data_IF_414454474297
#
_entry.id   IF_414454474297
#
_cell.length_a   1.000
_cell.length_b   1.000
_cell.length_c   1.000
_cell.angle_alpha   90.00
_cell.angle_beta   90.00
_cell.angle_gamma   90.00
#
_symmetry.space_group_name_H-M   'P 1'
#
loop_
_entity.id
_entity.type
_entity.pdbx_description
1 polymer ?
#
# COMPACT_ATOMS: atom_id res chain seq x y z
N UNK A 1 55.85 -22.82 -39.67
CA UNK A 1 56.06 -21.44 -40.34
C UNK A 1 54.82 -20.74 -40.35
N UNK A 2 53.76 -20.50 -39.39
CA UNK A 2 53.76 -19.21 -39.30
C UNK A 2 52.45 -18.51 -40.09
N UNK A 3 51.04 -18.75 -40.24
CA UNK A 3 50.15 -17.49 -39.11
C UNK A 3 49.42 -16.33 -39.57
N UNK A 4 48.39 -16.46 -40.68
CA UNK A 4 47.57 -15.38 -40.70
C UNK A 4 46.47 -15.83 -40.76
N UNK A 5 45.59 -16.03 -40.10
CA UNK A 5 44.17 -16.15 -39.53
C UNK A 5 43.77 -14.70 -39.00
N UNK A 6 42.80 -14.19 -39.14
CA UNK A 6 42.76 -12.87 -38.25
C UNK A 6 41.68 -13.05 -37.13
N UNK A 7 41.77 -13.04 -36.20
CA UNK A 7 40.75 -12.87 -35.22
C UNK A 7 39.65 -12.41 -35.46
N UNK A 8 38.61 -13.14 -36.10
CA UNK A 8 37.15 -12.54 -35.58
C UNK A 8 36.34 -13.22 -34.28
N UNK A 9 37.50 -12.57 -33.23
CA UNK A 9 36.56 -12.79 -32.00
C UNK A 9 34.76 -12.06 -32.11
N UNK A 10 33.69 -12.86 -32.15
CA UNK A 10 32.33 -12.50 -31.89
C UNK A 10 32.80 -12.05 -30.66
N UNK A 11 32.14 -10.70 -30.29
CA UNK A 11 31.65 -10.26 -28.85
C UNK A 11 30.65 -10.92 -28.49
N UNK A 12 31.10 -12.11 -28.04
CA UNK A 12 29.74 -13.03 -27.19
C UNK A 12 30.10 -12.39 -26.10
N UNK A 13 30.03 -11.63 -25.07
CA UNK A 13 30.57 -11.83 -23.60
C UNK A 13 29.42 -10.35 -22.82
N UNK A 14 28.72 -11.14 -22.01
CA UNK A 14 28.28 -10.52 -21.04
C UNK A 14 27.18 -9.64 -21.56
N UNK A 15 25.74 -10.23 -21.86
CA UNK A 15 24.60 -10.19 -21.33
C UNK A 15 23.85 -11.35 -20.07
N UNK A 16 25.13 -11.10 -19.53
CA UNK A 16 24.28 -11.58 -17.98
C UNK A 16 23.13 -10.65 -17.45
N UNK A 17 21.97 -11.58 -17.55
CA UNK A 17 20.92 -10.91 -17.06
C UNK A 17 20.96 -9.76 -15.76
N UNK A 18 20.85 -8.58 -16.35
CA UNK A 18 20.62 -7.88 -15.70
C UNK A 18 19.15 -7.40 -15.80
N UNK A 19 18.47 -7.22 -14.61
CA UNK A 19 16.99 -6.67 -14.41
C UNK A 19 16.41 -5.69 -14.96
N UNK A 20 15.37 -5.80 -15.29
CA UNK A 20 14.90 -4.34 -16.09
C UNK A 20 14.37 -3.76 -14.90
N UNK A 21 15.67 -2.17 -15.06
CA UNK A 21 15.49 -1.16 -13.65
C UNK A 21 16.28 -1.49 -12.36
N UNK A 22 17.51 -2.33 -12.30
CA UNK A 22 18.19 -2.38 -11.24
C UNK A 22 18.85 -1.69 -10.93
N UNK A 23 19.27 -0.64 -11.44
CA UNK A 23 20.38 0.08 -11.55
C UNK A 23 19.54 1.68 -11.45
N UNK A 24 19.70 2.58 -10.21
CA UNK A 24 19.57 3.91 -10.25
C UNK A 24 20.36 4.90 -10.68
N UNK A 25 21.53 4.62 -11.11
CA UNK A 25 23.02 5.28 -11.46
C UNK A 25 23.71 4.56 -12.06
N UNK A 26 24.26 4.77 -12.64
CA UNK A 26 25.61 4.88 -13.55
C UNK A 26 26.63 5.91 -13.40
N UNK A 27 28.11 5.83 -14.04
CA UNK A 27 29.12 6.86 -13.94
C UNK A 27 29.35 6.67 -15.53
N UNK A 28 28.85 8.13 -15.93
CA UNK A 28 29.35 8.28 -17.43
C UNK A 28 30.39 9.67 -17.78
N UNK A 29 31.55 9.63 -18.58
CA UNK A 29 31.93 10.72 -19.04
C UNK A 29 31.28 11.59 -20.03
N UNK A 30 31.33 12.39 -19.64
CA UNK A 30 30.92 13.72 -20.18
C UNK A 30 32.09 14.98 -20.45
N UNK A 31 31.64 16.07 -21.21
CA UNK A 31 32.80 16.88 -21.60
C UNK A 31 33.15 17.91 -20.40
N UNK A 32 32.28 18.04 -19.46
CA UNK A 32 32.57 18.57 -18.74
C UNK A 32 33.50 17.30 -17.38
N UNK A 33 33.31 16.02 -17.47
CA UNK A 33 33.95 15.18 -16.75
C UNK A 33 33.17 13.99 -16.50
N UNK A 34 33.56 13.04 -15.06
CA UNK A 34 32.74 12.26 -14.67
C UNK A 34 31.51 12.68 -14.16
N UNK A 35 29.73 12.71 -14.64
CA UNK A 35 28.88 12.88 -14.22
C UNK A 35 28.29 11.21 -14.08
N UNK A 36 27.35 11.81 -13.01
CA UNK A 36 26.27 10.53 -12.72
C UNK A 36 24.74 10.73 -13.73
N UNK A 37 24.60 9.72 -14.84
CA UNK A 37 23.54 9.11 -15.30
C UNK A 37 22.78 8.53 -14.43
N UNK A 38 21.35 8.92 -14.13
CA UNK A 38 20.33 8.70 -13.62
C UNK A 38 18.78 7.78 -14.28
N UNK A 39 18.96 7.16 -14.07
CA UNK A 39 17.30 5.91 -14.93
C UNK A 39 16.52 5.35 -13.54
N UNK A 40 15.50 4.87 -13.91
CA UNK A 40 14.11 4.73 -13.28
C UNK A 40 14.66 3.32 -12.53
N UNK A 41 14.37 3.03 -11.10
CA UNK A 41 14.90 1.93 -10.55
C UNK A 41 14.00 0.98 -9.79
N UNK A 42 14.13 -0.13 -9.45
CA UNK A 42 13.50 -0.74 -8.66
C UNK A 42 13.86 -1.80 -7.88
N UNK A 43 12.97 -2.14 -6.53
CA UNK A 43 13.80 -3.40 -5.87
C UNK A 43 13.17 -4.73 -6.58
N UNK A 44 14.10 -6.10 -6.35
CA UNK A 44 13.95 -6.82 -6.86
C UNK A 44 12.84 -7.91 -6.34
N UNK A 45 12.13 -8.72 -7.10
CA UNK A 45 10.81 -9.22 -6.05
C UNK A 45 11.65 -10.47 -5.58
N UNK A 46 10.37 -10.63 -4.06
CA UNK A 46 11.06 -11.71 -3.32
C UNK A 46 9.75 -11.98 -2.70
N UNK A 47 9.88 -12.95 -1.67
CA UNK A 47 8.58 -13.68 -1.35
C UNK A 47 8.44 -13.00 0.25
N UNK A 48 6.91 -12.36 0.18
CA UNK A 48 6.94 -11.06 0.74
C UNK A 48 6.23 -11.52 1.99
N UNK A 49 5.58 -13.07 2.13
CA UNK A 49 5.57 -13.75 3.22
C UNK A 49 5.97 -13.37 4.52
N UNK A 50 7.72 -13.28 4.15
CA UNK A 50 9.22 -13.09 5.38
C UNK A 50 9.01 -12.05 6.40
N UNK A 51 8.13 -10.53 5.81
CA UNK A 51 7.70 -9.52 6.13
C UNK A 51 6.19 -9.29 6.38
N UNK A 52 5.33 -10.02 6.34
CA UNK A 52 3.84 -9.79 6.93
C UNK A 52 3.84 -9.80 8.79
N UNK A 53 2.64 -9.77 9.35
CA UNK A 53 2.07 -9.78 10.34
C UNK A 53 0.62 -10.34 9.85
N UNK A 54 0.25 -11.59 10.22
CA UNK A 54 -0.92 -11.93 10.25
C UNK A 54 -2.04 -11.64 11.22
N UNK A 55 -3.11 -11.52 11.06
CA UNK A 55 -4.11 -11.24 12.27
C UNK A 55 -5.55 -11.82 11.91
N UNK A 56 -5.95 -12.83 13.23
CA UNK A 56 -7.05 -13.36 12.67
C UNK A 56 -8.61 -13.32 13.32
N UNK A 57 -9.37 -13.12 12.86
CA UNK A 57 -11.01 -12.53 13.05
C UNK A 57 -11.94 -13.51 12.95
N UNK A 58 -12.24 -13.79 14.07
CA UNK A 58 -12.33 -13.46 15.19
C UNK A 58 -11.17 -14.76 15.73
N UNK A 59 -10.48 -13.48 16.81
CA UNK A 59 -9.16 -13.99 17.73
C UNK A 59 -9.15 -15.75 18.43
N UNK A 60 -10.44 -16.03 18.63
CA UNK A 60 -10.52 -17.66 19.35
C UNK A 60 -10.26 -19.01 18.14
N UNK A 61 -10.36 -18.40 16.86
CA UNK A 61 -10.62 -19.36 15.84
C UNK A 61 -9.49 -20.67 14.97
N UNK A 62 -8.54 -20.53 15.94
CA UNK A 62 -7.65 -21.49 15.78
C UNK A 62 -8.05 -22.31 16.32
N UNK A 63 -7.73 -23.39 16.32
CA UNK A 63 -8.24 -25.11 16.96
C UNK A 63 -7.18 -25.00 18.18
N UNK A 64 -8.00 -26.02 19.64
CA UNK A 64 -7.25 -26.80 20.49
C UNK A 64 -7.18 -25.73 21.67
N UNK A 65 -8.29 -25.13 21.56
CA UNK A 65 -8.38 -24.09 22.83
C UNK A 65 -9.57 -23.96 23.35
N UNK A 66 -10.85 -24.90 23.64
CA UNK A 66 -10.05 -26.58 24.39
C UNK A 66 -9.76 -27.33 23.25
N UNK A 67 -8.98 -28.18 23.31
CA UNK A 67 -8.79 -29.59 22.64
C UNK A 67 -10.01 -29.88 22.05
N UNK A 68 -9.94 -30.19 20.61
CA UNK A 68 -10.98 -30.68 19.88
C UNK A 68 -10.50 -31.66 18.62
N UNK A 69 -11.38 -33.34 18.40
CA UNK A 69 -11.16 -34.19 17.61
C UNK A 69 -11.85 -33.54 15.72
N UNK A 70 -11.19 -33.93 15.30
CA UNK A 70 -11.36 -33.65 13.87
C UNK A 70 -11.17 -34.74 12.85
N UNK A 71 -11.58 -34.83 11.85
CA UNK A 71 -11.30 -35.56 10.72
C UNK A 71 -10.96 -35.19 9.38
N UNK A 72 -9.61 -36.09 9.31
CA UNK A 72 -8.60 -35.67 8.12
C UNK A 72 -9.56 -36.35 6.75
N UNK A 73 -9.08 -35.71 5.40
CA UNK A 73 -9.74 -36.19 4.37
C UNK A 73 -9.18 -37.39 3.54
N UNK A 74 -7.81 -38.23 4.58
CA UNK A 74 -7.51 -39.49 3.94
C UNK A 74 -8.14 -40.34 4.82
N UNK A 75 -8.66 -39.89 6.32
CA UNK A 75 -9.43 -41.28 6.97
C UNK A 75 -10.82 -40.27 7.24
N UNK A 76 -11.90 -39.86 6.93
CA UNK A 76 -13.11 -39.66 6.83
C UNK A 76 -14.16 -40.31 7.83
N UNK A 77 -13.86 -41.61 7.97
CA UNK A 77 -14.13 -42.38 8.77
C UNK A 77 -13.71 -42.66 10.30
N UNK A 78 -12.70 -42.30 10.69
CA UNK A 78 -11.92 -42.65 11.76
C UNK A 78 -12.46 -41.37 13.08
N UNK A 79 -12.12 -40.39 12.21
CA UNK A 79 -12.05 -39.17 13.34
C UNK A 79 -11.27 -38.28 14.14
N UNK A 80 -9.84 -39.57 14.40
CA UNK A 80 -9.35 -39.90 15.69
C UNK A 80 -8.26 -38.53 15.61
N UNK A 81 -8.15 -37.97 14.70
CA UNK A 81 -6.86 -36.90 14.83
C UNK A 81 -7.79 -35.63 16.19
N UNK A 82 -6.70 -35.34 16.94
CA UNK A 82 -6.75 -34.38 17.61
C UNK A 82 -5.77 -33.01 17.54
N UNK A 83 -6.39 -32.26 17.20
CA UNK A 83 -5.80 -30.23 17.92
C UNK A 83 -5.90 -29.93 19.25
N UNK A 84 -4.85 -29.80 19.67
CA UNK A 84 -4.51 -29.79 20.89
C UNK A 84 -3.34 -28.09 21.05
N UNK A 85 -3.74 -27.41 21.46
CA UNK A 85 -3.15 -26.01 21.26
C UNK A 85 -1.86 -26.01 22.54
N UNK A 86 -1.92 -26.61 23.41
CA UNK A 86 -0.98 -26.53 24.60
C UNK A 86 0.36 -28.23 24.26
N UNK A 87 -0.44 -28.68 22.96
CA UNK A 87 0.56 -30.05 22.68
C UNK A 87 1.48 -29.92 21.48
N UNK A 88 2.83 -28.99 21.58
CA UNK A 88 2.91 -28.48 20.00
C UNK A 88 3.28 -29.07 18.77
N UNK A 89 3.01 -30.72 19.36
CA UNK A 89 3.06 -31.72 17.66
C UNK A 89 2.07 -31.52 17.18
N UNK A 90 0.29 -31.49 18.36
CA UNK A 90 -1.01 -31.24 17.85
C UNK A 90 -1.53 -29.47 17.72
N UNK A 91 -0.18 -28.82 17.69
CA UNK A 91 -0.95 -27.65 17.70
C UNK A 91 -1.03 -27.50 16.25
N UNK A 92 -2.11 -26.28 15.46
CA UNK A 92 -2.44 -25.88 14.29
C UNK A 92 -2.44 -24.14 14.36
N UNK A 93 -1.23 -23.61 14.65
CA UNK A 93 -1.06 -22.15 14.74
C UNK A 93 -0.91 -21.32 13.75
N UNK A 94 -1.47 -20.17 13.61
CA UNK A 94 -1.02 -19.40 12.18
C UNK A 94 0.18 -19.06 11.35
N UNK A 95 0.96 -19.17 12.19
CA UNK A 95 2.54 -19.35 12.03
C UNK A 95 2.67 -20.24 10.72
N UNK A 96 2.08 -21.83 11.03
CA UNK A 96 2.28 -22.54 9.99
C UNK A 96 2.02 -22.54 8.58
N UNK A 97 1.02 -21.11 8.66
CA UNK A 97 0.61 -20.07 6.97
C UNK A 97 1.66 -20.05 6.14
N UNK A 98 3.10 -19.74 6.85
CA UNK A 98 4.55 -19.05 6.10
C UNK A 98 5.54 -19.68 6.59
N UNK A 99 5.96 -21.29 6.91
CA UNK A 99 6.54 -21.77 7.31
C UNK A 99 7.05 -22.52 5.84
N UNK A 100 8.33 -23.25 6.02
CA UNK A 100 9.23 -23.57 5.18
C UNK A 100 7.84 -24.87 4.04
N UNK A 101 8.01 -24.76 2.66
CA UNK A 101 6.87 -25.88 1.62
C UNK A 101 7.43 -26.72 1.77
N UNK A 102 6.99 -28.27 1.53
CA UNK A 102 7.60 -29.74 1.15
C UNK A 102 7.85 -30.48 2.50
N UNK A 103 7.66 -29.97 4.18
CA UNK A 103 8.05 -30.97 4.98
C UNK A 103 7.01 -31.88 5.46
N UNK A 104 7.25 -33.44 5.34
CA UNK A 104 6.66 -34.67 5.58
C UNK A 104 6.35 -35.04 7.05
N UNK A 105 5.68 -34.73 7.78
CA UNK A 105 4.64 -34.77 7.53
C UNK A 105 4.28 -32.50 6.90
N UNK A 106 3.01 -32.78 6.58
CA UNK A 106 2.63 -31.16 6.09
C UNK A 106 2.21 -30.37 7.11
N UNK A 107 2.90 -29.25 7.27
CA UNK A 107 2.33 -28.72 8.67
C UNK A 107 1.16 -27.57 8.08
N UNK A 108 0.24 -27.19 8.74
CA UNK A 108 -1.21 -26.10 8.37
C UNK A 108 -1.75 -25.67 9.79
N UNK A 109 -1.64 -24.18 9.59
CA UNK A 109 -2.65 -23.60 10.34
C UNK A 109 -4.05 -23.98 10.09
N UNK A 110 -5.31 -23.95 11.28
CA UNK A 110 -6.34 -24.86 11.34
C UNK A 110 -7.29 -24.28 12.19
N UNK A 111 -8.34 -24.06 11.52
CA UNK A 111 -9.56 -23.44 12.38
C UNK A 111 -10.84 -24.36 12.95
N UNK A 112 -11.43 -23.69 14.32
CA UNK A 112 -12.08 -24.59 14.89
C UNK A 112 -13.11 -25.55 14.07
N UNK A 113 -13.58 -26.56 14.36
CA UNK A 113 -14.41 -27.02 13.19
C UNK A 113 -16.04 -26.10 13.56
N UNK A 114 -17.03 -26.63 13.05
CA UNK A 114 -18.52 -26.24 12.34
C UNK A 114 -19.48 -26.19 13.67
N UNK A 115 -18.78 -26.43 14.79
CA UNK A 115 -19.78 -26.73 15.74
C UNK A 115 -20.84 -25.82 15.92
N UNK A 116 -20.95 -24.85 15.45
CA UNK A 116 -21.77 -23.50 15.40
C UNK A 116 -23.31 -23.81 14.30
N UNK A 117 -23.05 -24.99 13.48
CA UNK A 117 -23.75 -25.35 12.73
C UNK A 117 -25.30 -25.33 12.89
N UNK A 118 -26.14 -24.15 12.34
CA UNK A 118 -26.21 -23.55 11.08
C UNK A 118 -25.52 -22.00 10.44
N UNK A 119 -25.46 -22.19 11.49
CA UNK A 119 -24.59 -20.00 11.80
C UNK A 119 -23.57 -20.38 10.46
N UNK A 120 -22.54 -19.41 9.55
CA UNK A 120 -21.60 -20.15 8.93
C UNK A 120 -20.31 -19.73 9.58
N UNK A 121 -19.20 -20.73 9.33
CA UNK A 121 -17.68 -20.45 9.86
C UNK A 121 -17.35 -19.55 8.96
N UNK A 122 -17.26 -18.10 9.73
CA UNK A 122 -16.51 -17.16 8.99
C UNK A 122 -15.41 -16.83 9.63
N UNK A 123 -14.10 -17.19 8.81
CA UNK A 123 -13.07 -16.80 9.39
C UNK A 123 -12.54 -15.42 8.40
N UNK A 124 -11.68 -14.72 8.85
CA UNK A 124 -11.27 -13.33 8.13
C UNK A 124 -9.56 -13.55 8.20
N UNK A 125 -8.51 -13.57 7.78
CA UNK A 125 -7.41 -14.02 7.79
C UNK A 125 -6.46 -12.75 7.01
N UNK A 126 -6.46 -11.70 8.05
CA UNK A 126 -5.45 -10.52 7.48
C UNK A 126 -3.88 -10.70 7.66
N UNK A 127 -3.63 -10.21 6.16
CA UNK A 127 -2.19 -10.35 5.86
C UNK A 127 -1.76 -8.54 5.87
N UNK A 128 -0.86 -7.99 6.88
CA UNK A 128 -0.20 -6.79 7.12
C UNK A 128 1.25 -6.19 6.99
N UNK A 129 1.81 -5.33 5.58
CA UNK A 129 3.03 -5.38 5.28
C UNK A 129 3.35 -4.51 5.89
N UNK A 130 2.93 -3.61 6.60
CA UNK A 130 3.19 -1.85 6.97
C UNK A 130 4.26 -1.06 6.27
N UNK A 131 4.03 -1.94 4.77
CA UNK A 131 4.87 -1.36 3.96
C UNK A 131 3.88 -1.67 2.12
N UNK A 132 3.76 -0.39 1.46
CA UNK A 132 2.99 -0.35 -0.05
C UNK A 132 4.05 -1.33 -0.55
N UNK A 133 3.31 -2.90 -1.46
CA UNK A 133 4.10 -3.65 -2.27
C UNK A 133 3.71 -3.90 -3.51
N UNK A 134 4.09 -3.97 -4.53
CA UNK A 134 3.63 -4.31 -5.73
C UNK A 134 3.54 -5.91 -6.08
N UNK A 135 2.74 -6.77 -6.57
CA UNK A 135 3.01 -8.13 -6.67
C UNK A 135 3.26 -8.31 -7.97
N UNK A 136 3.68 -8.94 -8.19
CA UNK A 136 4.42 -9.94 -9.10
C UNK A 136 4.33 -11.08 -9.79
N UNK A 137 3.88 -12.23 -8.95
CA UNK A 137 3.07 -13.52 -9.03
C UNK A 137 2.17 -13.83 -8.48
N UNK A 138 1.34 -14.80 -8.42
CA UNK A 138 -0.05 -15.48 -8.54
C UNK A 138 -0.16 -15.26 -6.81
N UNK A 139 -0.84 -14.85 -6.71
CA UNK A 139 -1.13 -15.43 -5.04
C UNK A 139 -2.03 -16.88 -4.66
N UNK A 140 -1.30 -17.70 -4.03
CA UNK A 140 -1.55 -19.08 -4.01
C UNK A 140 -1.74 -19.24 -2.76
N UNK A 141 -3.16 -20.03 -2.65
CA UNK A 141 -3.37 -20.50 -1.49
C UNK A 141 -3.66 -21.95 -1.28
N UNK A 142 -2.69 -22.73 -0.40
CA UNK A 142 -2.71 -24.20 -0.43
C UNK A 142 -3.37 -24.37 1.01
N UNK A 143 -5.06 -25.34 0.58
CA UNK A 143 -5.71 -26.10 1.64
C UNK A 143 -5.08 -27.31 1.85
N UNK A 144 -4.86 -27.69 3.31
CA UNK A 144 -4.99 -28.89 3.83
C UNK A 144 -6.38 -29.56 3.77
N UNK A 145 -7.08 -28.71 4.36
CA UNK A 145 -8.69 -28.95 4.17
C UNK A 145 -8.95 -29.04 2.57
N UNK A 146 -10.76 -29.07 2.50
CA UNK A 146 -11.21 -28.84 1.07
C UNK A 146 -10.83 -26.87 1.33
N UNK A 147 -10.77 -27.01 0.25
CA UNK A 147 -11.22 -25.37 -0.77
C UNK A 147 -12.42 -25.10 -0.17
N UNK A 148 -12.45 -23.95 -0.16
CA UNK A 148 -13.18 -23.16 0.87
C UNK A 148 -15.01 -23.07 -0.37
N UNK A 149 -16.35 -23.40 -0.74
CA UNK A 149 -17.23 -23.33 -1.22
C UNK A 149 -17.57 -21.54 -1.47
N UNK A 150 -16.92 -21.22 -0.65
CA UNK A 150 -17.48 -19.73 -0.78
C UNK A 150 -16.29 -18.96 0.22
N UNK A 151 -15.50 -18.05 -0.78
CA UNK A 151 -14.55 -17.02 -0.14
C UNK A 151 -14.33 -15.90 -0.73
N UNK A 152 -13.79 -15.15 -0.19
CA UNK A 152 -13.41 -13.43 -1.28
C UNK A 152 -11.81 -12.84 -0.35
N UNK A 153 -11.52 -12.65 -1.61
CA UNK A 153 -10.13 -11.96 -1.27
C UNK A 153 -10.29 -10.41 -1.42
N UNK A 154 -9.92 -9.94 -0.44
CA UNK A 154 -10.03 -8.45 -0.57
C UNK A 154 -8.62 -7.80 0.02
N UNK A 155 -8.38 -6.21 -0.81
CA UNK A 155 -7.26 -6.09 -0.41
C UNK A 155 -7.37 -4.33 -0.01
N UNK A 156 -6.54 -3.99 0.85
CA UNK A 156 -5.95 -2.62 1.35
C UNK A 156 -5.33 -1.86 0.76
N UNK A 157 -5.33 -0.29 0.10
CA UNK A 157 -4.04 0.80 -0.15
C UNK A 157 -3.77 1.57 0.95
N UNK A 158 -4.02 1.30 2.08
CA UNK A 158 -4.21 2.43 3.11
C UNK A 158 -4.45 1.97 4.85
N UNK A 159 -3.53 0.50 4.59
CA UNK A 159 -2.92 0.70 5.80
C UNK A 159 -4.26 -0.26 7.13
N UNK A 160 -4.97 -0.95 5.85
CA UNK A 160 -6.47 -1.61 6.08
C UNK A 160 -7.74 -1.16 7.03
N UNK A 161 -7.45 0.44 6.40
CA UNK A 161 -8.20 1.34 6.60
C UNK A 161 -9.88 1.25 6.01
N UNK A 162 -9.48 1.13 4.59
CA UNK A 162 -10.57 0.49 3.55
C UNK A 162 -10.23 -0.96 3.06
N UNK A 163 -11.55 -1.92 2.43
CA UNK A 163 -11.29 -2.82 1.89
C UNK A 163 -12.07 -2.76 0.90
N UNK A 164 -10.89 -2.86 -0.20
CA UNK A 164 -12.02 -3.21 -2.06
C UNK A 164 -12.06 -4.87 -1.82
N UNK A 165 -13.05 -5.43 -3.02
CA UNK A 165 -12.63 -7.00 -3.57
C UNK A 165 -11.97 -7.12 -4.76
N UNK A 166 -11.39 -7.73 -4.41
CA UNK A 166 -9.86 -8.52 -5.40
C UNK A 166 -10.26 -9.19 -6.03
N UNK A 167 -11.32 -10.55 -5.84
CA UNK A 167 -11.67 -11.41 -6.42
C UNK A 167 -12.79 -12.84 -5.09
N UNK A 168 -13.65 -12.56 -6.03
CA UNK A 168 -14.57 -13.99 -5.38
C UNK A 168 -14.84 -15.05 -5.94
N UNK A 169 -14.92 -15.88 -4.84
CA UNK A 169 -14.92 -17.57 -5.28
C UNK A 169 -15.93 -18.10 -4.95
N UNK A 170 -16.59 -19.43 -5.51
CA UNK A 170 -17.95 -19.75 -4.88
C UNK A 170 -17.72 -20.94 -5.51
N UNK A 171 -19.27 -21.70 -4.88
CA UNK A 171 -19.48 -23.03 -5.75
C UNK A 171 -20.58 -22.53 -6.95
N UNK A 172 -21.58 -21.86 -6.44
CA UNK A 172 -22.32 -20.47 -7.60
C UNK A 172 -21.81 -19.65 -7.31
N UNK A 173 -21.52 -18.93 -8.25
CA UNK A 173 -21.16 -17.28 -8.49
C UNK A 173 -22.59 -16.37 -7.99
N UNK A 174 -23.69 -16.96 -9.07
CA UNK A 174 -24.78 -16.53 -8.76
C UNK A 174 -25.56 -16.27 -7.73
N UNK A 175 -25.86 -18.23 -6.80
CA UNK A 175 -26.30 -17.74 -5.37
C UNK A 175 -25.23 -17.37 -4.62
N UNK A 176 -23.93 -17.16 -4.54
CA UNK A 176 -23.43 -17.12 -3.28
C UNK A 176 -23.23 -15.32 -3.48
N UNK A 177 -22.86 -14.56 -4.74
CA UNK A 177 -22.65 -13.25 -4.92
C UNK A 177 -23.09 -12.40 -6.00
N UNK A 178 -24.76 -12.84 -6.37
CA UNK A 178 -25.00 -12.38 -7.63
C UNK A 178 -24.14 -11.98 -8.81
N UNK A 179 -23.15 -12.86 -9.20
CA UNK A 179 -22.13 -12.34 -10.22
C UNK A 179 -22.01 -13.65 -10.92
N UNK A 180 -21.99 -13.29 -12.63
CA UNK A 180 -21.90 -14.36 -12.95
C UNK A 180 -20.41 -15.09 -13.19
N UNK A 181 -20.79 -16.26 -13.35
CA UNK A 181 -19.06 -16.91 -13.48
C UNK A 181 -17.53 -16.45 -14.52
N UNK A 182 -16.90 -16.13 -14.03
CA UNK A 182 -15.88 -15.71 -15.37
C UNK A 182 -14.44 -16.14 -14.55
N UNK A 183 -13.54 -16.74 -15.41
CA UNK A 183 -12.40 -16.62 -15.42
C UNK A 183 -11.20 -15.77 -15.72
N UNK A 184 -9.79 -15.60 -15.49
CA UNK A 184 -9.48 -14.60 -15.85
C UNK A 184 -8.83 -14.95 -17.57
N UNK A 185 -9.43 -15.97 -18.06
CA UNK A 185 -9.05 -15.82 -19.80
C UNK A 185 -10.56 -15.21 -20.16
N UNK A 186 -11.22 -15.20 -19.44
CA UNK A 186 -12.41 -14.21 -20.07
C UNK A 186 -11.76 -12.61 -20.39
N UNK A 187 -10.72 -12.31 -19.20
CA UNK A 187 -11.03 -10.88 -19.23
C UNK A 187 -10.19 -10.39 -21.02
N UNK A 188 -9.90 -9.46 -20.98
CA UNK A 188 -9.43 -8.41 -22.08
C UNK A 188 -8.54 -7.33 -21.63
N UNK A 189 -7.41 -6.72 -21.94
CA UNK A 189 -7.23 -5.37 -21.93
C UNK A 189 -8.08 -4.47 -21.46
N UNK A 190 -8.99 -4.44 -21.41
CA UNK A 190 -10.12 -3.44 -21.12
C UNK A 190 -10.53 -3.62 -20.17
N UNK A 191 -11.13 -5.12 -19.86
CA UNK A 191 -11.54 -5.46 -18.63
C UNK A 191 -10.82 -6.16 -17.54
N UNK A 192 -9.12 -6.01 -17.78
CA UNK A 192 -8.14 -6.46 -16.37
C UNK A 192 -8.25 -5.79 -15.44
N UNK A 193 -8.94 -4.70 -14.93
CA UNK A 193 -9.44 -4.24 -13.76
C UNK A 193 -10.56 -4.83 -13.10
N UNK A 194 -11.39 -5.56 -13.95
CA UNK A 194 -12.68 -5.85 -13.30
C UNK A 194 -12.62 -6.92 -12.37
N UNK A 195 -13.11 -6.88 -11.46
CA UNK A 195 -13.41 -8.11 -10.44
C UNK A 195 -14.32 -9.18 -10.70
N UNK A 196 -14.02 -10.05 -10.85
CA UNK A 196 -14.50 -11.61 -11.10
C UNK A 196 -14.89 -12.38 -10.11
N UNK A 197 -15.65 -13.56 -10.25
CA UNK A 197 -16.30 -14.39 -9.78
C UNK A 197 -15.97 -15.78 -10.23
N UNK A 198 -14.93 -16.31 -9.86
CA UNK A 198 -14.47 -17.46 -10.29
C UNK A 198 -14.79 -19.00 -9.64
N UNK A 199 -15.53 -20.19 -10.11
CA UNK A 199 -16.04 -21.38 -9.41
C UNK A 199 -14.98 -22.06 -10.21
N UNK A 200 -13.43 -22.14 -10.73
CA UNK A 200 -12.65 -22.95 -10.92
C UNK A 200 -12.16 -23.67 -9.37
N UNK A 201 -11.88 -22.86 -8.50
CA UNK A 201 -11.10 -23.47 -7.39
C UNK A 201 -12.00 -24.05 -6.37
N UNK A 202 -13.33 -23.53 -6.23
CA UNK A 202 -14.59 -24.00 -5.41
C UNK A 202 -15.18 -24.90 -5.45
N UNK A 203 -15.81 -25.33 -6.52
CA UNK A 203 -16.56 -26.74 -7.34
C UNK A 203 -15.95 -27.89 -6.63
N UNK A 204 -16.59 -29.05 -6.11
CA UNK A 204 -16.42 -29.97 -5.73
C UNK A 204 -16.18 -31.23 -6.67
N UNK A 205 -15.38 -31.38 -8.19
CA UNK A 205 -14.93 -32.26 -8.11
C UNK A 205 -13.59 -31.88 -8.66
N UNK A 206 -12.67 -31.80 -7.88
CA UNK A 206 -10.89 -31.68 -7.73
C UNK A 206 -10.66 -32.08 -6.82
N UNK A 207 -11.41 -32.16 -5.59
CA UNK A 207 -10.98 -32.46 -4.17
C UNK A 207 -9.55 -33.73 -4.67
N UNK A 208 -9.32 -34.69 -5.36
CA UNK A 208 -8.22 -35.44 -4.91
C UNK A 208 -7.01 -34.86 -5.32
N UNK A 209 -6.38 -33.92 -5.88
CA UNK A 209 -5.31 -33.57 -6.55
C UNK A 209 -5.12 -31.78 -6.16
N UNK A 210 -6.27 -31.25 -6.70
CA UNK A 210 -5.74 -29.57 -6.58
C UNK A 210 -5.95 -29.07 -5.31
N UNK A 211 -5.36 -28.82 -4.26
CA UNK A 211 -5.03 -27.97 -3.06
C UNK A 211 -5.33 -26.69 -2.98
N UNK A 212 -4.97 -26.16 -4.29
CA UNK A 212 -4.77 -24.65 -4.25
C UNK A 212 -5.97 -23.32 -4.43
N UNK A 213 -6.05 -22.41 -4.40
CA UNK A 213 -6.72 -21.21 -4.35
C UNK A 213 -5.49 -19.84 -5.08
N UNK A 214 -6.07 -19.78 -6.52
CA UNK A 214 -5.19 -18.67 -6.71
C UNK A 214 -5.80 -17.27 -7.34
N UNK A 215 -5.47 -16.21 -7.21
CA UNK A 215 -5.39 -14.81 -7.63
C UNK A 215 -4.27 -15.01 -8.84
N UNK A 216 -4.87 -14.76 -9.89
CA UNK A 216 -4.14 -14.48 -11.28
C UNK A 216 -3.72 -13.43 -11.40
N UNK A 217 -2.11 -13.44 -11.59
CA UNK A 217 -1.56 -12.05 -11.64
C UNK A 217 -0.63 -11.99 -12.95
N UNK A 218 -0.60 -13.50 -13.08
CA UNK A 218 0.72 -13.47 -14.84
C UNK A 218 -0.26 -13.90 -15.51
N UNK A 219 -1.44 -14.48 -15.71
CA UNK A 219 -2.59 -14.17 -16.79
C UNK A 219 -2.85 -12.89 -16.85
N UNK A 220 -3.47 -12.08 -16.32
CA UNK A 220 -3.25 -10.84 -16.26
C UNK A 220 -2.12 -10.13 -17.00
N UNK A 221 -1.25 -10.28 -16.41
CA UNK A 221 -0.06 -9.83 -17.50
C UNK A 221 0.25 -10.04 -18.76
N UNK A 222 -0.06 -11.61 -19.18
CA UNK A 222 -0.07 -11.98 -20.53
C UNK A 222 -0.98 -11.93 -21.06
N UNK A 223 -1.89 -10.68 -21.04
CA UNK A 223 -2.58 -9.89 -21.85
C UNK A 223 -2.36 -8.95 -22.52
N UNK A 224 -0.81 -8.40 -21.60
CA UNK A 224 0.41 -7.59 -22.39
C UNK A 224 1.37 -7.81 -22.78
N UNK A 225 1.85 -8.60 -21.79
CA UNK A 225 3.10 -9.30 -22.49
C UNK A 225 3.37 -10.66 -22.97
N UNK A 226 2.13 -10.83 -23.74
CA UNK A 226 1.83 -12.24 -24.01
C UNK A 226 1.89 -13.74 -23.32
N UNK A 227 1.53 -15.27 -23.80
CA UNK A 227 1.68 -16.25 -22.67
C UNK A 227 2.88 -16.54 -22.27
N UNK A 228 3.75 -16.22 -22.64
CA UNK A 228 5.13 -16.60 -21.78
C UNK A 228 6.12 -15.25 -21.55
N UNK A 229 5.04 -14.57 -21.07
CA UNK A 229 5.53 -13.11 -20.41
C UNK A 229 7.27 -12.14 -21.15
N UNK A 230 7.55 -12.70 -22.35
CA UNK A 230 8.61 -12.19 -22.83
C UNK A 230 8.46 -10.72 -23.30
N UNK A 231 7.32 -10.35 -23.88
CA UNK A 231 7.34 -8.54 -24.25
C UNK A 231 6.90 -7.91 -23.13
N UNK A 232 8.11 -7.85 -22.19
CA UNK A 232 8.38 -7.31 -20.92
C UNK A 232 7.93 -5.58 -20.89
N UNK A 233 8.41 -5.27 -22.29
CA UNK A 233 8.62 -3.74 -23.03
C UNK A 233 6.93 -3.03 -23.30
N UNK A 234 6.10 -4.20 -23.89
CA UNK A 234 4.78 -3.66 -23.68
C UNK A 234 3.96 -3.80 -22.39
N UNK A 235 4.32 -5.11 -21.50
CA UNK A 235 3.64 -4.48 -20.22
C UNK A 235 3.96 -2.87 -19.16
N UNK A 236 4.99 -2.97 -19.61
CA UNK A 236 5.63 -2.10 -18.62
C UNK A 236 5.55 -0.50 -19.04
N UNK A 237 5.01 -0.67 -20.42
CA UNK A 237 4.68 0.83 -21.10
C UNK A 237 2.99 0.93 -20.59
N UNK A 238 2.60 -0.25 -20.45
CA UNK A 238 1.04 -0.47 -20.41
C UNK A 238 0.94 0.05 -18.81
N UNK A 239 2.34 -0.73 -17.85
CA UNK A 239 1.73 0.19 -16.40
C UNK A 239 2.73 1.55 -16.35
N UNK A 240 2.78 2.21 -17.39
CA UNK A 240 3.06 3.20 -16.66
C UNK A 240 1.64 4.59 -17.69
N UNK A 241 1.56 3.94 -18.59
CA UNK A 241 0.31 4.87 -19.17
C UNK A 241 -1.14 4.81 -18.91
N UNK A 242 -1.46 3.08 -18.50
CA UNK A 242 -2.87 2.87 -18.15
C UNK A 242 -3.02 3.63 -16.56
N UNK A 243 -4.35 4.11 -16.50
CA UNK A 243 -4.47 4.53 -15.72
C UNK A 243 -5.05 3.39 -14.65
N UNK A 244 -4.59 3.56 -13.28
CA UNK A 244 -5.03 2.99 -12.29
C UNK A 244 -4.53 1.14 -12.66
N UNK A 245 -3.71 0.81 -13.57
CA UNK A 245 -2.99 -0.92 -13.57
C UNK A 245 -2.33 -0.57 -12.35
N UNK A 246 -1.10 -0.25 -12.50
CA UNK A 246 0.24 -0.04 -11.41
C UNK A 246 -0.76 -0.37 -9.77
N UNK A 247 -1.98 0.56 -9.71
CA UNK A 247 -2.75 0.77 -8.15
C UNK A 247 -3.52 -0.96 -8.17
N UNK A 248 -3.69 -1.55 -9.30
CA UNK A 248 -4.08 -2.75 -9.04
C UNK A 248 -3.63 -4.01 -8.41
N UNK A 249 -2.20 -3.97 -8.97
CA UNK A 249 -1.12 -4.77 -8.51
C UNK A 249 -0.58 -4.04 -6.63
N UNK A 250 -1.04 -2.78 -6.58
CA UNK A 250 -0.66 -2.64 -5.81
C UNK A 250 -1.26 -2.36 -4.12
N UNK A 251 -0.69 -3.54 -3.35
CA UNK A 251 -1.08 -3.68 -2.00
C UNK A 251 -0.35 -3.00 -0.88
N UNK A 252 -1.10 -2.72 0.47
CA UNK A 252 -0.73 -2.20 1.97
C UNK A 252 -1.08 -3.50 2.68
N UNK A 253 -2.04 -4.38 2.41
CA UNK A 253 -2.50 -5.16 3.13
C UNK A 253 -3.45 -6.74 2.06
N UNK A 254 -3.63 -7.31 2.90
CA UNK A 254 -4.86 -8.82 2.02
C UNK A 254 -5.77 -8.68 3.36
N UNK A 255 -6.81 -9.38 2.87
CA UNK A 255 -7.80 -10.08 3.68
C UNK A 255 -8.50 -10.92 2.93
N UNK A 256 -8.26 -12.43 3.52
CA UNK A 256 -9.02 -13.73 2.71
C UNK A 256 -9.91 -13.63 3.99
N UNK A 257 -11.21 -13.43 3.26
CA UNK A 257 -12.40 -13.98 3.91
C UNK A 257 -12.84 -15.17 3.76
N UNK A 258 -13.10 -16.21 4.30
CA UNK A 258 -13.35 -17.67 4.53
C UNK A 258 -14.71 -17.52 4.66
N UNK A 259 -15.65 -18.03 4.28
CA UNK A 259 -17.57 -17.35 4.27
C UNK A 259 -17.78 -18.46 4.44
N UNK A 260 -17.72 -19.97 3.99
CA UNK A 260 -18.56 -21.58 3.89
C UNK A 260 -17.58 -22.47 4.00
N UNK A 261 -16.94 -23.11 4.43
CA UNK A 261 -16.11 -24.05 4.52
C UNK A 261 -16.52 -25.04 3.51
N UNK A 262 -15.67 -26.23 2.56
CA UNK A 262 -16.04 -27.20 1.89
C UNK A 262 -17.10 -28.54 2.58
N UNK A 263 -18.19 -28.73 2.29
CA UNK A 263 -19.14 -29.09 2.48
C UNK A 263 -18.95 -31.02 1.91
N UNK A 264 -18.44 -30.62 0.72
CA UNK A 264 -18.65 -31.76 -0.53
C UNK A 264 -20.09 -32.00 -1.15
N UNK A 265 -20.24 -33.22 -2.00
CA UNK A 265 -21.14 -33.05 -2.61
C UNK A 265 -22.25 -33.25 -2.16
N UNK A 266 -22.69 -33.89 -0.80
CA UNK A 266 -23.71 -33.90 -0.08
C UNK A 266 -24.18 -32.66 0.83
N UNK A 267 -25.67 -32.68 1.30
CA UNK A 267 -25.34 -32.03 2.53
C UNK A 267 -25.19 -31.93 3.68
N UNK A 268 -24.60 -31.31 4.36
CA UNK A 268 -23.94 -31.01 5.26
C UNK A 268 -24.69 -32.35 6.70
N UNK A 269 -23.42 -32.97 7.10
CA UNK A 269 -23.84 -34.44 8.08
C UNK A 269 -23.49 -33.15 9.02
N UNK A 270 -24.93 -33.05 9.84
CA UNK A 270 -24.92 -32.68 11.55
C UNK A 270 -24.69 -33.50 12.80
N UNK A 271 -24.39 -34.85 12.56
CA UNK A 271 -23.57 -35.86 13.40
C UNK A 271 -22.21 -35.82 13.24
N UNK A 272 -21.47 -35.13 11.82
CA UNK A 272 -19.98 -35.26 12.13
C UNK A 272 -19.53 -33.91 11.72
N UNK A 273 -19.75 -32.77 12.20
CA UNK A 273 -19.34 -31.47 12.10
C UNK A 273 -17.91 -31.01 12.12
N UNK A 274 -16.91 -32.05 13.13
CA UNK A 274 -15.73 -32.60 13.15
C UNK A 274 -14.86 -32.91 11.72
N UNK A 275 -16.00 -32.65 10.55
CA UNK A 275 -15.38 -32.79 9.14
C UNK A 275 -15.27 -31.52 8.40
N UNK A 276 -15.82 -30.44 9.07
CA UNK A 276 -16.13 -29.18 8.35
C UNK A 276 -15.35 -27.86 9.49
N UNK A 277 -13.91 -27.93 8.41
CA UNK A 277 -13.30 -26.76 9.01
C UNK A 277 -12.17 -26.15 7.84
N UNK A 278 -11.41 -25.31 8.47
CA UNK A 278 -10.57 -24.64 7.45
C UNK A 278 -9.27 -25.06 7.59
N UNK A 279 -8.12 -25.72 6.93
CA UNK A 279 -7.03 -26.00 7.38
C UNK A 279 -5.90 -25.08 5.76
N UNK A 280 -5.13 -24.29 6.17
CA UNK A 280 -4.03 -23.89 5.31
C UNK A 280 -3.03 -24.28 5.60
N UNK A 281 -2.01 -25.03 4.70
CA UNK A 281 -0.75 -25.26 4.92
C UNK A 281 0.05 -24.21 4.03
N UNK A 282 0.26 -23.47 3.18
CA UNK A 282 0.95 -22.69 3.09
C UNK A 282 -0.01 -21.35 1.86
N UNK A 283 0.56 -20.50 1.91
CA UNK A 283 0.07 -18.89 1.35
C UNK A 283 1.12 -18.36 0.97
N UNK A 284 1.36 -18.03 -0.25
CA UNK A 284 2.91 -17.58 -1.02
C UNK A 284 2.10 -16.30 -1.93
N UNK A 285 2.96 -15.08 -1.64
CA UNK A 285 3.00 -13.90 -1.91
C UNK A 285 4.58 -13.10 -2.24
N UNK A 286 4.15 -13.59 -3.79
CA UNK A 286 5.57 -12.70 -4.65
C UNK A 286 5.30 -11.19 -4.67
N UNK A 287 6.16 -10.39 -4.39
CA UNK A 287 6.22 -9.01 -4.79
C UNK A 287 7.20 -8.34 -4.67
N UNK A 288 7.45 -6.93 -4.20
CA UNK A 288 8.42 -5.88 -4.58
C UNK A 288 7.86 -4.87 -3.94
N UNK A 289 8.69 -4.00 -3.30
CA UNK A 289 8.58 -3.01 -2.26
C UNK A 289 8.28 -1.76 -3.99
N UNK A 290 6.76 -1.15 -3.47
CA UNK A 290 6.43 -0.01 -4.33
C UNK A 290 7.82 1.53 -3.68
N UNK A 291 8.65 1.84 -4.57
CA UNK A 291 9.46 2.85 -4.32
C UNK A 291 8.97 4.10 -5.66
N UNK A 292 8.56 3.85 -6.06
CA UNK A 292 7.92 4.83 -6.66
C UNK A 292 8.73 4.72 -8.23
N UNK A 293 9.86 3.88 -8.55
CA UNK A 293 10.98 3.62 -9.84
C UNK A 293 12.17 4.76 -8.93
N UNK A 294 12.29 4.98 -7.50
CA UNK A 294 13.54 5.59 -7.38
C UNK A 294 14.15 4.72 -5.76
N UNK A 295 13.69 3.58 -6.41
CA UNK A 295 15.07 2.46 -5.34
C UNK A 295 15.19 1.45 -5.83
N UNK A 296 16.50 0.47 -5.77
CA UNK A 296 16.44 -0.51 -6.03
C UNK A 296 16.64 -1.45 -5.32
N UNK A 297 16.53 -0.98 -3.67
CA UNK A 297 16.77 -1.51 -2.53
C UNK A 297 15.97 -1.04 -1.67
N UNK A 298 15.07 -2.57 -0.61
CA UNK A 298 14.29 -2.04 0.33
C UNK A 298 14.36 -3.09 1.28
N UNK A 299 15.23 -2.66 2.45
CA UNK A 299 15.24 -2.74 3.75
C UNK A 299 14.59 -3.11 4.85
N UNK A 300 14.75 -4.25 5.63
CA UNK A 300 13.69 -4.76 6.85
C UNK A 300 14.49 -4.26 7.93
N UNK A 301 14.22 -2.78 8.28
CA UNK A 301 14.86 -2.41 10.14
C UNK A 301 13.39 -2.35 11.08
N UNK A 302 14.48 -2.73 12.01
CA UNK A 302 13.10 -2.83 13.50
C UNK A 302 11.86 -2.91 13.39
N UNK A 303 11.42 -4.22 12.00
CA UNK A 303 9.91 -4.47 11.91
C UNK A 303 9.18 -3.63 10.97
N UNK A 304 9.93 -2.61 10.44
CA UNK A 304 9.47 -2.11 9.12
C UNK A 304 10.34 -2.27 7.96
N UNK A 305 9.72 -2.65 6.72
CA UNK A 305 10.06 -2.89 5.37
C UNK A 305 10.24 -1.01 5.15
N UNK A 306 11.46 -0.81 4.14
CA UNK A 306 11.41 0.46 3.30
C UNK A 306 12.21 0.73 2.62
N UNK A 307 11.73 1.67 1.46
CA UNK A 307 13.09 1.93 0.23
C UNK A 307 14.15 2.47 0.86
N UNK A 308 15.53 2.13 0.52
CA UNK A 308 16.38 2.97 0.11
C UNK A 308 16.66 4.35 -1.01
N UNK A 309 15.99 5.37 -0.69
CA UNK A 309 15.43 6.58 -1.58
C UNK A 309 17.05 7.06 -2.37
N UNK A 310 16.44 6.75 -3.42
CA UNK A 310 17.58 7.70 -4.48
C UNK A 310 16.73 8.82 -4.95
N UNK A 311 17.31 9.37 -5.99
CA UNK A 311 16.87 10.29 -7.09
C UNK A 311 16.46 11.34 -6.20
N UNK A 312 17.03 12.02 -5.34
CA UNK A 312 16.97 12.72 -4.02
C UNK A 312 15.64 12.72 -3.27
N UNK A 313 14.82 11.43 -3.60
CA UNK A 313 13.37 11.43 -3.08
C UNK A 313 13.94 11.23 -1.39
N UNK A 314 12.24 10.61 -0.43
CA UNK A 314 12.20 10.43 1.02
C UNK A 314 11.28 9.95 1.25
N UNK A 315 10.94 9.25 2.21
CA UNK A 315 9.51 8.54 2.80
C UNK A 315 9.73 7.29 2.12
N UNK A 316 8.98 6.17 3.54
CA UNK A 316 8.89 4.53 2.99
C UNK A 316 8.81 3.81 1.32
N UNK A 317 8.06 5.00 1.08
CA UNK A 317 7.64 4.47 -1.06
C UNK A 317 8.25 5.64 -1.87
N UNK A 318 9.30 6.22 -1.04
CA UNK A 318 9.91 7.52 -1.93
C UNK A 318 9.38 8.43 -2.44
N UNK A 319 7.85 9.04 -2.12
CA UNK A 319 6.57 9.46 -2.75
C UNK A 319 6.90 10.92 -2.49
N UNK A 320 8.23 11.25 -1.64
CA UNK A 320 8.39 12.71 -1.74
C UNK A 320 9.63 13.16 -1.53
N UNK A 321 10.32 14.61 -2.08
CA UNK A 321 11.93 15.45 -2.09
C UNK A 321 12.11 15.31 -0.98
N UNK A 322 13.37 15.49 -0.91
CA UNK A 322 14.60 15.89 0.20
C UNK A 322 14.24 16.93 0.42
N UNK A 323 14.35 17.62 1.91
CA UNK A 323 14.49 19.10 2.25
C UNK A 323 15.77 19.76 1.05
N UNK A 324 15.10 20.48 0.46
CA UNK A 324 16.06 21.72 -0.17
C UNK A 324 15.93 20.92 -1.90
N UNK A 325 14.92 19.67 -2.28
CA UNK A 325 15.38 19.32 -3.46
C UNK A 325 13.92 19.53 -4.32
N UNK A 326 13.37 21.17 -3.96
CA UNK A 326 11.86 21.32 -4.35
C UNK A 326 11.86 22.04 -5.73
N UNK A 327 12.81 22.19 -6.11
CA UNK A 327 12.80 22.90 -7.20
C UNK A 327 12.01 22.50 -8.91
N UNK A 328 11.14 21.41 -8.49
CA UNK A 328 10.22 21.15 -9.22
C UNK A 328 9.12 20.23 -8.20
N UNK A 329 7.91 19.89 -8.31
CA UNK A 329 6.72 19.46 -8.16
C UNK A 329 7.26 17.41 -8.28
N UNK A 330 7.54 16.93 -7.00
CA UNK A 330 7.44 15.61 -7.38
C UNK A 330 6.65 14.90 -8.03
N UNK A 331 7.26 13.96 -8.62
CA UNK A 331 6.38 12.97 -9.77
C UNK A 331 7.32 11.31 -9.66
N UNK A 332 6.46 10.37 -9.44
CA UNK A 332 7.17 9.04 -9.98
C UNK A 332 8.03 8.99 -11.20
N UNK A 333 9.08 7.86 -10.94
CA UNK A 333 9.94 7.55 -12.22
C UNK A 333 8.71 6.74 -13.01
N UNK A 334 9.43 6.87 -14.23
CA UNK A 334 8.41 6.29 -15.76
C UNK A 334 8.89 5.32 -16.24
N UNK A 335 8.93 4.23 -16.85
CA UNK A 335 9.54 2.85 -17.03
C UNK A 335 9.60 3.55 -18.72
N UNK A 336 9.18 4.48 -19.30
CA UNK A 336 9.70 4.81 -20.52
C UNK A 336 10.72 5.88 -20.21
N UNK A 337 11.74 6.38 -21.47
CA UNK A 337 11.72 5.68 -22.62
C UNK A 337 12.19 4.11 -22.29
N UNK A 338 11.90 3.04 -23.68
CA UNK A 338 12.76 1.57 -22.73
C UNK A 338 14.08 1.60 -23.29
N UNK A 339 15.25 1.11 -22.78
CA UNK A 339 15.49 0.09 -21.67
C UNK A 339 15.60 0.97 -20.33
N UNK A 340 15.75 2.28 -20.17
CA UNK A 340 15.77 3.01 -18.80
C UNK A 340 14.52 3.48 -18.05
N UNK A 341 14.05 3.53 -18.90
CA UNK A 341 13.51 4.78 -18.11
C UNK A 341 13.77 6.30 -17.40
N UNK A 342 12.71 6.81 -17.27
CA UNK A 342 13.03 8.36 -16.99
C UNK A 342 12.92 8.20 -14.70
N UNK A 343 14.03 8.72 -14.23
CA UNK A 343 14.23 8.94 -13.24
C UNK A 343 13.22 9.98 -12.23
N UNK A 344 12.47 10.84 -13.07
CA UNK A 344 11.93 11.56 -12.51
C UNK A 344 12.03 12.58 -11.35
N UNK A 345 14.14 12.48 -11.03
CA UNK A 345 14.48 13.20 -9.86
C UNK A 345 14.61 14.64 -9.41
N UNK A 346 14.29 14.63 -7.72
CA UNK A 346 14.28 15.59 -7.70
C UNK A 346 15.26 16.85 -7.10
N UNK A 347 14.96 18.29 -8.24
CA UNK A 347 15.73 19.33 -8.49
C UNK A 347 16.07 20.18 -7.20
N UNK A 348 17.05 20.74 -7.29
CA UNK A 348 17.73 21.49 -6.43
C UNK A 348 16.74 22.65 -6.30
N UNK A 349 16.00 22.71 -5.34
CA UNK A 349 15.44 24.03 -5.10
C UNK A 349 16.00 25.32 -3.86
N UNK A 350 16.10 26.44 -4.43
CA UNK A 350 16.55 27.34 -3.02
C UNK A 350 15.62 27.39 -2.14
N UNK A 351 15.62 27.64 -0.59
CA UNK A 351 14.23 28.07 -0.32
C UNK A 351 13.87 29.50 -0.13
N UNK A 352 14.00 30.17 -1.67
CA UNK A 352 13.07 31.12 -1.84
C UNK A 352 11.83 30.87 -3.10
N UNK A 353 12.07 29.63 -3.86
CA UNK A 353 11.43 28.81 -4.52
C UNK A 353 10.39 28.03 -3.64
N UNK A 354 10.17 28.18 -2.89
CA UNK A 354 8.98 28.19 -2.04
C UNK A 354 7.95 29.00 -1.94
N UNK A 355 8.41 30.64 -2.04
CA UNK A 355 7.71 31.79 -1.97
C UNK A 355 7.17 31.93 -3.84
N UNK A 356 8.20 31.54 -4.71
CA UNK A 356 7.78 31.66 -6.39
C UNK A 356 6.29 30.47 -6.49
N UNK A 357 6.63 29.31 -6.14
CA UNK A 357 6.08 28.33 -6.40
C UNK A 357 4.33 28.51 -5.68
N UNK A 358 4.20 29.29 -4.46
CA UNK A 358 3.24 30.12 -4.53
C UNK A 358 2.83 30.96 -4.98
N UNK A 359 3.67 31.74 -5.57
CA UNK A 359 3.53 33.23 -6.50
C UNK A 359 2.80 32.73 -8.05
N UNK A 360 3.49 31.28 -8.51
CA UNK A 360 3.03 30.98 -9.72
C UNK A 360 1.71 29.65 -9.49
N UNK A 361 1.65 29.16 -8.67
CA UNK A 361 -0.21 28.75 -8.02
C UNK A 361 -1.31 29.67 -8.63
N UNK A 362 -0.79 31.29 -7.56
CA UNK A 362 -1.36 32.51 -7.64
C UNK A 362 -1.94 33.29 -9.47
N UNK A 363 -1.05 33.35 -9.98
CA UNK A 363 -0.81 33.69 -11.27
C UNK A 363 -1.08 33.02 -12.67
N UNK A 364 -1.82 31.60 -12.45
CA UNK A 364 -2.25 30.73 -13.91
C UNK A 364 -3.63 30.20 -13.54
N UNK A 365 -4.49 30.78 -12.44
CA UNK A 365 -5.52 30.43 -12.48
C UNK A 365 -6.51 30.95 -13.81
N UNK A 366 -6.37 30.32 -14.67
CA UNK A 366 -7.85 30.82 -15.38
C UNK A 366 -8.63 29.46 -15.53
N UNK A 367 -9.69 29.99 -15.98
CA UNK A 367 -11.19 29.65 -15.24
C UNK A 367 -11.88 28.28 -14.90
N UNK A 368 -10.80 27.01 -14.95
CA UNK A 368 -11.45 26.21 -15.37
C UNK A 368 -9.85 24.61 -14.89
N UNK A 369 -9.42 25.14 -14.09
CA UNK A 369 -8.12 23.65 -13.56
C UNK A 369 -8.48 24.08 -11.71
N UNK A 370 -8.52 22.71 -11.57
CA UNK A 370 -7.99 22.81 -9.83
C UNK A 370 -6.67 22.51 -9.81
N UNK A 371 -6.54 22.96 -8.68
CA UNK A 371 -5.46 22.86 -8.03
C UNK A 371 -5.60 22.16 -6.77
N UNK A 372 -4.19 20.91 -6.54
CA UNK A 372 -4.51 19.65 -5.39
C UNK A 372 -3.37 20.46 -4.43
N UNK A 373 -3.03 21.78 -4.81
CA UNK A 373 -2.36 21.92 -3.48
C UNK A 373 -2.93 23.18 -2.39
N UNK A 374 -4.44 23.24 -2.00
CA UNK A 374 -4.80 23.96 -1.54
C UNK A 374 -4.61 23.21 -0.17
N UNK A 375 -3.89 23.76 0.64
CA UNK A 375 -4.28 23.31 2.22
C UNK A 375 -4.95 25.06 3.23
N UNK A 376 -6.02 25.28 2.32
CA UNK A 376 -7.21 26.12 2.85
C UNK A 376 -8.42 25.54 3.11
N UNK A 377 -9.16 25.06 4.10
CA UNK A 377 -10.27 24.60 4.20
C UNK A 377 -10.90 25.61 5.55
N UNK A 378 -11.71 26.22 4.85
CA UNK A 378 -12.74 27.03 5.32
C UNK A 378 -13.83 28.12 4.48
N UNK A 379 -14.63 28.07 4.06
CA UNK A 379 -15.85 28.40 3.25
C UNK A 379 -15.85 29.64 2.81
N UNK A 380 -16.60 29.47 1.62
CA UNK A 380 -17.36 29.72 0.73
C UNK A 380 -16.57 30.76 -0.94
N UNK A 381 -17.09 30.95 -1.81
CA UNK A 381 -16.78 31.35 -2.70
C UNK A 381 -16.67 32.79 -3.09
N UNK A 382 -15.47 33.33 -2.94
CA UNK A 382 -15.59 35.18 -3.00
C UNK A 382 -14.95 35.50 -4.91
N UNK A 383 -16.35 36.00 -5.67
CA UNK A 383 -15.66 37.17 -6.57
C UNK A 383 -14.82 37.80 -7.13
N UNK A 384 -14.04 37.62 -7.99
CA UNK A 384 -12.88 39.10 -8.25
C UNK A 384 -13.68 40.40 -8.66
N UNK A 385 -13.72 40.99 -7.73
CA UNK A 385 -13.74 42.69 -7.97
C UNK A 385 -13.54 43.31 -6.85
N UNK A 386 -12.27 43.14 -6.04
CA UNK A 386 -11.73 44.01 -4.89
C UNK A 386 -10.36 43.97 -5.04
N UNK A 387 -9.57 44.11 -5.46
CA UNK A 387 -7.99 44.17 -4.92
C UNK A 387 -7.41 45.12 -6.34
N UNK A 388 -7.85 46.27 -5.77
CA UNK A 388 -7.01 47.89 -5.97
C UNK A 388 -6.80 48.22 -4.66
N UNK A 389 -5.35 48.27 -4.09
CA UNK A 389 -4.50 48.83 -3.93
C UNK A 389 -3.24 47.98 -3.20
N UNK A 390 -1.65 47.93 -3.52
CA UNK A 390 -0.77 47.42 -2.85
C UNK A 390 -0.72 48.39 -1.67
N UNK A 391 0.23 47.69 -0.74
CA UNK A 391 0.82 48.05 0.57
C UNK A 391 1.71 46.79 0.08
N UNK A 392 3.22 47.07 0.48
CA UNK A 392 4.67 46.40 0.35
C UNK A 392 4.31 46.97 1.35
N UNK A 393 4.35 45.36 2.91
CA UNK A 393 5.48 44.62 4.01
C UNK A 393 6.21 44.81 3.53
N UNK A 394 7.09 45.69 3.64
CA UNK A 394 9.00 45.61 3.34
C UNK A 394 8.97 45.21 4.93
N UNK A 395 9.14 44.03 5.69
CA UNK A 395 9.84 43.53 7.34
C UNK A 395 9.28 42.64 7.45
N UNK A 396 10.37 41.46 7.38
CA UNK A 396 9.83 40.17 7.93
C UNK A 396 11.63 39.54 8.29
N UNK A 397 12.62 40.39 8.97
CA UNK A 397 13.42 40.02 9.85
C UNK A 397 13.20 39.83 10.93
N UNK A 398 13.67 38.65 11.82
CA UNK A 398 13.57 38.37 13.14
C UNK A 398 12.49 37.50 13.78
N UNK A 399 13.10 36.32 14.35
CA UNK A 399 12.02 34.62 15.18
C UNK A 399 11.45 34.03 14.33
N UNK A 400 12.60 33.07 14.05
CA UNK A 400 12.09 31.54 13.73
C UNK A 400 11.04 31.20 14.73
N UNK A 401 9.43 30.97 14.65
CA UNK A 401 8.63 30.85 15.67
C UNK A 401 8.31 28.96 15.35
N UNK A 402 9.21 28.35 15.04
CA UNK A 402 8.78 26.53 14.84
C UNK A 402 10.39 26.19 15.58
N UNK A 403 9.82 25.38 16.29
CA UNK A 403 10.52 24.64 17.38
C UNK A 403 11.03 22.92 17.36
N UNK A 404 10.15 22.59 16.16
CA UNK A 404 10.21 21.09 16.01
C UNK A 404 10.20 20.44 14.75
N UNK A 405 10.77 19.47 14.39
CA UNK A 405 10.60 18.57 13.36
C UNK A 405 9.39 18.05 12.29
N UNK A 406 8.60 18.64 13.68
CA UNK A 406 6.71 17.95 13.16
C UNK A 406 5.78 19.85 12.58
N UNK A 407 7.01 20.71 12.61
CA UNK A 407 6.90 21.78 12.07
C UNK A 407 5.84 23.02 13.25
N UNK A 408 5.51 22.43 13.96
CA UNK A 408 4.79 22.81 15.09
C UNK A 408 5.06 24.40 15.59
N UNK A 409 3.97 25.22 15.45
CA UNK A 409 4.02 26.71 15.69
C UNK A 409 3.86 27.04 17.53
N UNK A 410 5.16 28.09 17.81
CA UNK A 410 4.59 28.55 19.30
C UNK A 410 3.13 29.37 18.62
N UNK A 411 1.97 29.58 19.67
CA UNK A 411 1.01 30.17 19.76
C UNK A 411 0.85 31.39 20.34
N UNK A 412 -0.41 32.16 20.73
CA UNK A 412 -0.36 33.34 21.11
C UNK A 412 1.31 33.96 21.54
N UNK A 413 1.91 34.63 20.53
CA UNK A 413 3.20 35.32 20.26
C UNK A 413 3.94 34.87 21.18
N UNK A 414 4.15 33.54 21.30
CA UNK A 414 5.28 32.80 21.69
C UNK A 414 6.56 32.73 20.98
N UNK A 415 7.77 33.05 21.32
CA UNK A 415 9.06 32.71 20.32
C UNK A 415 9.60 31.49 20.57
N UNK A 416 10.62 31.22 19.48
CA UNK A 416 11.51 30.11 19.63
C UNK A 416 12.75 30.42 20.28
N UNK A 417 12.77 29.35 21.46
CA UNK A 417 14.31 29.88 21.58
C UNK A 417 15.05 28.07 21.75
N UNK A 418 16.57 28.54 20.92
CA UNK A 418 16.99 27.28 20.41
C UNK A 418 16.61 26.07 19.88
N UNK A 419 15.50 26.20 18.69
CA UNK A 419 14.80 25.77 18.38
C UNK A 419 14.77 23.91 18.96
N UNK A 420 14.32 24.05 20.47
CA UNK A 420 13.79 23.12 21.28
C UNK A 420 12.74 23.40 22.16
N UNK A 421 12.47 24.76 22.53
CA UNK A 421 10.90 25.15 23.44
C UNK A 421 9.92 26.72 22.84
N UNK A 422 9.57 27.02 23.17
CA UNK A 422 8.75 27.90 22.84
C UNK A 422 9.15 28.71 24.30
N UNK A 423 9.23 30.11 23.70
CA UNK A 423 9.17 30.93 25.63
C UNK A 423 7.95 31.47 25.15
N UNK A 424 7.22 31.52 26.03
CA UNK A 424 5.31 31.97 26.08
C UNK A 424 5.28 33.64 26.30
N UNK A 425 4.57 34.62 25.38
CA UNK A 425 4.18 35.58 26.01
C UNK A 425 3.95 35.60 27.80
N UNK A 426 3.66 37.18 28.37
CA UNK A 426 2.47 36.73 29.30
C UNK A 426 1.34 36.13 29.24
N UNK A 427 1.01 35.41 30.28
CA UNK A 427 -0.54 35.12 30.75
C UNK A 427 -0.82 33.54 29.51
N UNK A 428 0.11 33.24 29.31
CA UNK A 428 0.33 31.89 28.14
C UNK A 428 1.29 31.15 28.79
N UNK A 429 1.04 29.51 28.99
CA UNK A 429 1.75 28.56 29.46
C UNK A 429 1.97 26.99 28.16
N UNK A 430 2.30 26.37 28.83
CA UNK A 430 1.94 25.03 27.73
C UNK A 430 3.34 24.98 26.63
N UNK A 431 2.99 24.12 25.80
CA UNK A 431 4.56 23.67 25.28
C UNK A 431 5.05 24.26 23.83
N UNK A 432 3.60 24.66 23.17
CA UNK A 432 3.52 25.75 22.43
C UNK A 432 3.02 27.45 23.01
N UNK A 433 2.86 27.20 23.90
CA UNK A 433 1.73 28.37 24.56
C UNK A 433 1.05 28.45 24.43
N UNK A 434 -0.01 27.42 24.12
CA UNK A 434 -1.17 26.91 24.09
C UNK A 434 -2.68 27.50 24.92
N UNK A 435 -1.70 27.28 26.30
CA UNK A 435 -2.80 27.46 27.25
C UNK A 435 -2.47 28.70 28.01
N UNK A 436 -3.90 29.78 28.35
CA UNK A 436 -3.89 31.12 29.35
C UNK A 436 -3.52 30.48 30.80
N UNK A 437 -2.69 31.24 31.52
CA UNK A 437 -2.45 30.82 32.75
C UNK A 437 -3.38 31.85 33.97
N UNK A 438 -5.11 31.20 34.02
CA UNK A 438 -5.92 31.57 35.06
C UNK A 438 -5.13 32.13 36.35
N UNK A 439 -5.10 32.80 37.11
CA UNK A 439 -4.67 32.89 38.71
C UNK A 439 -5.64 32.63 39.70
N UNK A 440 -5.47 32.12 39.91
CA UNK A 440 -6.61 31.34 41.48
C UNK A 440 -7.83 30.59 41.46
N UNK A 441 -8.35 30.18 42.27
CA UNK A 441 -10.12 29.31 41.72
C UNK A 441 -11.03 30.52 41.33
N UNK A 442 -11.46 31.12 40.49
CA UNK A 442 -12.25 32.04 39.84
C UNK A 442 -12.43 31.86 38.58
N UNK A 443 -13.68 32.05 37.77
CA UNK A 443 -13.64 31.89 36.62
C UNK A 443 -13.09 32.64 35.51
N UNK A 444 -12.48 32.09 34.69
CA UNK A 444 -11.55 33.49 33.68
C UNK A 444 -13.04 34.48 33.02
N UNK A 445 -12.72 35.66 33.22
CA UNK A 445 -13.65 36.59 32.88
C UNK A 445 -13.38 36.37 31.21
N UNK A 446 -14.38 36.24 30.87
CA UNK A 446 -14.27 36.47 28.67
C UNK A 446 -14.73 37.69 27.95
N UNK A 447 -13.85 38.73 28.64
CA UNK A 447 -13.56 40.36 28.39
C UNK A 447 -12.68 40.24 27.63
N UNK A 448 -11.29 39.50 27.01
CA UNK A 448 -10.68 40.01 25.65
C UNK A 448 -11.41 39.42 24.32
N UNK A 449 -12.21 38.71 24.66
CA UNK A 449 -13.12 37.89 23.01
C UNK A 449 -14.35 38.61 22.25
N UNK A 450 -14.25 40.30 22.77
CA UNK A 450 -14.91 40.79 21.67
C UNK A 450 -14.39 41.91 21.22
N UNK A 451 -13.67 41.98 20.31
CA UNK A 451 -13.65 43.21 19.17
C UNK A 451 -13.74 42.72 17.98
N UNK A 452 -14.53 42.41 17.25
CA UNK A 452 -14.92 42.73 15.96
C UNK A 452 -16.25 42.86 15.93
N UNK A 453 -16.41 44.20 14.86
CA UNK A 453 -17.35 45.26 14.06
C UNK A 453 -17.09 46.70 14.75
N UNK A 454 -16.90 47.83 13.74
CA UNK A 454 -17.51 49.13 12.99
C UNK A 454 -16.07 49.64 12.40
N UNK A 455 -16.16 49.78 11.92
CA UNK A 455 -16.92 51.08 10.92
C UNK A 455 -16.24 50.88 9.52
N UNK A 456 -18.21 50.60 8.84
CA UNK A 456 -18.04 51.91 7.42
C UNK A 456 -18.46 53.22 7.88
N UNK A 457 -17.94 54.13 6.98
CA UNK A 457 -18.04 55.37 6.84
C UNK A 457 -19.21 56.19 6.86
N UNK A 458 -19.91 56.79 8.03
CA UNK A 458 -20.76 57.71 7.12
C UNK A 458 -20.38 58.84 7.22
N UNK A 459 -20.82 59.29 6.02
CA UNK A 459 -20.86 60.59 5.25
C UNK A 459 -21.68 62.11 6.13
N UNK A 460 -20.85 62.79 6.56
CA UNK A 460 -21.98 63.96 7.26
C UNK A 460 -22.12 65.14 6.20
N UNK A 461 -23.37 66.66 6.58
CA UNK A 461 -23.82 67.45 5.74
C UNK A 461 -24.97 67.03 5.52
N UNK A 462 -26.41 67.28 4.79
CA UNK A 462 -26.95 68.70 5.57
C UNK A 462 -28.09 69.01 6.14
N UNK A 463 -29.01 69.29 7.16
CA UNK A 463 -29.54 69.78 7.22
C UNK A 463 -30.39 70.96 6.61
N UNK A 464 -31.58 70.86 6.78
CA UNK A 464 -33.01 71.60 6.03
C UNK A 464 -33.19 70.88 4.42
#
# INVERSE_FOLDING_TARGET
LIHLSVLFQPLLTLWTAWGHYDVCKSQIYTEEGLAWDYMACQPEATDMTKYLRVALDPPNITCGDPPETYCALENPYMCNNECDASTEELAHPPELMFDFEGRNPTTFWQSTSWKKYPKPLQVNITLSWNKTIELTDDIVLTFESGRPEQMVLEKSLDYGQTWTPYQFYATDCLDAFTMEPKTVNDLTQRTLLDIICTEDYSRGYVWKNDKTVRFEIKDRFALFAGPRLHNMASLYGQLDTTKNLRDFFTITDLRIRLLKPATGATTVDENNLSRYFYAISDIKVQGRCKCNLHANSCVFDKGKLGCECEHNTTGPDCSRCKRHYHGRAWSVGSYLPIPKGTANICNFGSSNDYLLSLFWCMSHITENQKCDYCLCRERDPITLKSLGKYYLFQDFTSATRVCDNAMLRCQNGGTCHHHQRCHCSPGFTGVLCERARCQGPGECDDQLCITCFLLLPICPRCGL
#
